data_IF_197212605668
#
_entry.id   IF_197212605668
#
_cell.length_a   1.000
_cell.length_b   1.000
_cell.length_c   1.000
_cell.angle_alpha   90.00
_cell.angle_beta   90.00
_cell.angle_gamma   90.00
#
_symmetry.space_group_name_H-M   'P 1'
#
loop_
_entity.id
_entity.type
_entity.pdbx_description
1 polymer ?
#
# COMPACT_ATOMS: atom_id res chain seq x y z
N UNK A 1 -3.66 10.27 -14.23
CA UNK A 1 -4.18 10.29 -12.92
C UNK A 1 -3.30 10.24 -12.00
N UNK A 2 -2.71 10.65 -10.43
CA UNK A 2 -2.22 10.31 -9.61
C UNK A 2 -2.46 9.41 -8.59
N UNK A 3 -1.73 8.23 -8.19
CA UNK A 3 -1.89 7.29 -7.10
C UNK A 3 -2.15 8.66 -5.68
N UNK A 4 -1.69 9.02 -5.54
CA UNK A 4 -1.66 10.22 -4.21
C UNK A 4 -3.01 10.63 -4.02
N UNK A 5 -3.58 10.66 -5.24
CA UNK A 5 -4.83 11.53 -4.93
C UNK A 5 -6.21 10.45 -4.67
N UNK A 6 -5.48 9.00 -4.81
CA UNK A 6 -6.52 7.85 -4.43
C UNK A 6 -6.28 7.18 -3.02
N UNK A 7 -5.41 7.93 -2.17
CA UNK A 7 -4.93 7.80 -0.99
C UNK A 7 -5.32 8.87 -0.01
N UNK A 8 -5.94 8.64 1.32
CA UNK A 8 -5.77 10.13 2.30
C UNK A 8 -4.13 9.97 2.93
N UNK A 9 -4.43 11.30 3.53
CA UNK A 9 -3.46 11.40 4.36
C UNK A 9 -2.61 10.27 5.09
N UNK A 10 -3.72 9.64 6.13
CA UNK A 10 -2.91 8.91 6.93
C UNK A 10 -2.33 7.61 6.12
N UNK A 11 -3.21 7.22 4.90
CA UNK A 11 -2.08 5.77 4.05
C UNK A 11 -1.00 6.76 3.73
N UNK A 12 -0.77 7.64 3.29
CA UNK A 12 0.19 8.27 2.78
C UNK A 12 1.29 8.39 3.74
N UNK A 13 1.13 8.54 5.21
CA UNK A 13 2.09 8.88 6.07
C UNK A 13 2.19 7.19 6.43
N UNK A 14 1.36 6.23 6.70
CA UNK A 14 2.11 4.83 6.79
C UNK A 14 2.40 4.41 5.98
N UNK A 15 2.59 4.74 4.38
CA UNK A 15 3.68 4.35 3.70
C UNK A 15 4.94 4.51 3.60
N UNK A 16 4.87 6.45 3.76
CA UNK A 16 6.10 6.84 4.43
C UNK A 16 6.73 5.95 5.40
N UNK A 17 6.27 5.94 6.58
CA UNK A 17 7.03 4.88 7.96
C UNK A 17 7.52 3.72 7.49
N UNK A 18 7.08 3.03 6.12
CA UNK A 18 7.90 1.81 5.72
C UNK A 18 8.91 1.96 4.55
N UNK A 19 9.32 3.34 4.28
CA UNK A 19 10.14 3.33 3.42
C UNK A 19 9.67 3.89 2.05
N UNK A 20 8.17 4.06 2.13
CA UNK A 20 7.54 3.82 0.56
C UNK A 20 6.94 5.28 0.19
N UNK A 21 7.70 6.18 -0.36
CA UNK A 21 6.92 7.60 -0.70
C UNK A 21 6.60 7.91 -2.00
N UNK A 22 5.22 7.98 -1.89
CA UNK A 22 4.48 8.50 -2.91
C UNK A 22 4.76 9.65 -3.92
N UNK A 23 5.12 9.45 -5.15
CA UNK A 23 5.68 10.16 -5.68
C UNK A 23 4.70 11.22 -6.88
N UNK A 24 4.31 12.11 -7.23
CA UNK A 24 3.71 13.36 -8.11
C UNK A 24 3.57 12.68 -9.49
N UNK A 25 2.64 12.78 -9.88
CA UNK A 25 2.78 12.51 -12.12
C UNK A 25 2.25 10.54 -11.71
N UNK A 26 2.47 10.12 -12.99
CA UNK A 26 2.10 8.81 -13.33
C UNK A 26 2.97 7.60 -12.73
N UNK A 27 2.60 6.06 -12.82
CA UNK A 27 3.15 5.40 -11.73
C UNK A 27 3.29 4.40 -12.87
N UNK A 28 4.29 3.67 -13.45
CA UNK A 28 4.01 2.31 -14.24
C UNK A 28 3.52 1.08 -13.32
N UNK A 29 3.21 -0.22 -13.84
CA UNK A 29 2.99 -1.11 -13.35
C UNK A 29 4.25 -1.67 -12.31
N UNK A 30 5.39 -1.79 -12.90
CA UNK A 30 6.47 -1.75 -12.22
C UNK A 30 6.87 -1.12 -10.72
N UNK A 31 6.37 0.01 -10.96
CA UNK A 31 6.42 1.05 -9.63
C UNK A 31 5.36 0.45 -8.72
N UNK A 32 4.01 0.56 -9.42
CA UNK A 32 2.77 0.34 -8.50
C UNK A 32 3.35 -1.83 -7.80
N UNK A 33 3.33 -2.30 -8.74
CA UNK A 33 4.06 -3.61 -8.22
C UNK A 33 5.14 -3.91 -7.20
N UNK A 34 5.79 -2.85 -7.09
CA UNK A 34 6.85 -2.82 -6.16
C UNK A 34 6.29 -2.44 -4.59
N UNK A 35 5.88 -1.54 -4.81
CA UNK A 35 4.84 -0.92 -3.67
C UNK A 35 3.78 -2.34 -3.13
N UNK A 36 3.16 -3.03 -3.90
CA UNK A 36 2.08 -3.81 -3.51
C UNK A 36 3.11 -4.92 -2.90
N UNK A 37 3.91 -5.39 -3.12
CA UNK A 37 5.00 -6.45 -3.20
C UNK A 37 5.34 -6.36 -1.37
N UNK A 38 5.65 -4.96 -1.05
CA UNK A 38 6.48 -4.52 0.11
C UNK A 38 5.09 -4.50 1.08
N UNK A 39 3.97 -3.82 0.35
CA UNK A 39 2.73 -4.05 1.23
C UNK A 39 2.65 -5.46 1.70
N UNK A 40 2.78 -6.46 0.91
CA UNK A 40 2.30 -7.96 1.19
C UNK A 40 3.53 -8.13 2.43
N UNK A 41 4.96 -7.97 1.92
CA UNK A 41 5.76 -8.05 3.18
C UNK A 41 5.30 -7.62 4.56
N UNK A 42 4.89 -6.28 4.71
CA UNK A 42 4.71 -5.97 5.74
C UNK A 42 3.30 -6.52 6.38
N UNK A 43 2.40 -6.71 5.93
CA UNK A 43 0.91 -7.54 6.44
C UNK A 43 1.21 -8.45 6.89
N UNK A 44 2.35 -9.62 6.37
CA UNK A 44 2.49 -10.60 6.79
C UNK A 44 3.01 -10.68 8.56
N UNK A 45 3.87 -9.78 8.65
CA UNK A 45 5.03 -9.50 9.45
C UNK A 45 4.20 -8.93 10.75
N UNK A 46 2.84 -7.93 10.39
CA UNK A 46 1.82 -7.57 10.99
C UNK A 46 0.61 -9.00 11.45
N UNK A 47 1.01 -9.96 11.21
CA UNK A 47 -0.16 -11.34 11.54
C UNK A 47 -0.01 -11.16 12.84
N UNK A 48 -1.02 -12.09 13.74
CA UNK A 48 -0.40 -12.44 15.41
C UNK A 48 -0.35 -13.87 15.08
N UNK A 49 -0.40 -14.76 15.97
CA UNK A 49 0.51 -15.85 16.21
C UNK A 49 0.07 -16.70 15.68
N UNK A 50 -1.57 -16.82 15.49
CA UNK A 50 -2.66 -17.78 15.10
C UNK A 50 -2.72 -17.14 13.28
N UNK A 51 -2.08 -16.42 12.78
CA UNK A 51 -2.01 -16.00 11.47
C UNK A 51 -3.65 -15.44 10.93
N UNK A 52 -3.87 -14.67 12.34
CA UNK A 52 -4.85 -13.84 11.64
C UNK A 52 -4.09 -12.48 12.03
N UNK A 53 -5.35 -11.51 10.82
CA UNK A 53 -4.60 -9.92 10.93
C UNK A 53 -5.19 -9.21 12.02
N UNK A 54 -4.17 -8.67 12.48
CA UNK A 54 -3.79 -7.19 13.42
C UNK A 54 -4.66 -6.11 12.84
N UNK A 55 -5.13 -5.32 13.36
CA UNK A 55 -5.59 -3.91 12.95
C UNK A 55 -4.91 -3.11 11.99
N UNK A 56 -3.35 -2.87 12.26
CA UNK A 56 -2.35 -2.57 11.44
C UNK A 56 -2.27 -3.55 10.32
N UNK A 57 -2.22 -4.58 10.30
CA UNK A 57 -2.36 -5.14 8.64
C UNK A 57 -3.43 -5.42 8.04
N UNK A 58 -4.89 -5.28 8.78
CA UNK A 58 -5.76 -4.56 7.97
C UNK A 58 -6.04 -3.13 7.00
N UNK A 59 -5.20 -2.28 7.80
CA UNK A 59 -4.67 -0.73 7.67
C UNK A 59 -3.84 -1.06 6.10
N UNK A 60 -2.79 -1.66 6.76
CA UNK A 60 -2.04 -1.61 5.23
C UNK A 60 -2.66 -2.62 3.80
N UNK A 61 -3.11 -3.66 4.47
CA UNK A 61 -4.04 -4.60 3.14
C UNK A 61 -5.19 -3.33 2.19
N UNK A 62 -6.16 -2.09 3.29
CA UNK A 62 -6.42 -1.93 2.64
C UNK A 62 -6.06 -0.61 2.15
N UNK A 63 -5.04 -0.27 2.01
CA UNK A 63 -3.98 0.49 0.70
C UNK A 63 -3.62 -0.14 -0.29
N UNK A 64 -2.83 -1.43 0.17
CA UNK A 64 -3.20 -1.96 -1.14
C UNK A 64 -4.05 -2.58 -1.96
N UNK A 65 -4.98 -2.50 -1.39
CA UNK A 65 -6.26 -2.83 -2.14
C UNK A 65 -6.97 -1.75 -3.34
N UNK A 66 -6.49 -0.53 -2.54
CA UNK A 66 -6.77 1.00 -3.41
C UNK A 66 -5.48 1.30 -4.56
N UNK A 67 -4.06 0.29 -4.24
CA UNK A 67 -3.11 0.40 -5.17
C UNK A 67 -3.20 -0.65 -6.47
N UNK A 68 -3.81 -2.01 -6.17
CA UNK A 68 -4.27 -2.77 -6.62
C UNK A 68 -5.39 -2.24 -7.37
N UNK A 69 -6.42 -1.20 -7.99
CA UNK A 69 -7.53 -0.83 -8.06
C UNK A 69 -6.94 0.22 -8.90
N UNK A 70 -5.71 1.19 -8.55
CA UNK A 70 -5.29 2.04 -9.10
C UNK A 70 -4.82 1.41 -10.20
N UNK A 71 -3.95 0.17 -10.56
CA UNK A 71 -2.51 -0.68 -11.22
C UNK A 71 -3.74 -1.07 -12.21
N UNK A 72 -5.23 -0.88 -12.35
CA UNK A 72 -6.07 -1.77 -13.35
C UNK A 72 -6.11 -0.13 -14.24
N UNK A 73 -6.07 1.03 -14.08
CA UNK A 73 -6.01 2.03 -14.71
C UNK A 73 -5.21 2.67 -15.65
N UNK A 74 -3.58 1.73 -15.53
CA UNK A 74 -2.60 1.88 -16.02
C UNK A 74 -2.52 1.28 -17.42
#
# INVERSE_FOLDING_TARGET
MELKNRLDQEEIELLNKIGVKIKNGKYTIDETGDIIEKLDDIIQENLNEDGDMTEKALQYESIQDKILEFEKEI
#
